data_IF_384370161886
#
_entry.id   IF_384370161886
#
_cell.length_a   1.000
_cell.length_b   1.000
_cell.length_c   1.000
_cell.angle_alpha   90.00
_cell.angle_beta   90.00
_cell.angle_gamma   90.00
#
_symmetry.space_group_name_H-M   'P 1'
#
loop_
_entity.id
_entity.type
_entity.pdbx_description
1 polymer ?
#
# COMPACT_ATOMS: atom_id res chain seq x y z
N UNK A 1 19.22 -14.13 -13.65
CA UNK A 1 20.39 -14.17 -14.31
C UNK A 1 20.95 -12.72 -14.42
N UNK A 2 20.35 -12.00 -15.14
CA UNK A 2 20.54 -10.54 -15.40
C UNK A 2 20.10 -9.54 -14.30
N UNK A 3 19.16 -10.08 -13.58
CA UNK A 3 19.41 -8.93 -12.17
C UNK A 3 20.33 -9.13 -10.89
N UNK A 4 20.40 -10.73 -11.19
CA UNK A 4 21.36 -11.40 -10.06
C UNK A 4 22.87 -10.20 -10.77
N UNK A 5 22.92 -10.77 -11.80
CA UNK A 5 24.57 -10.29 -12.10
C UNK A 5 24.70 -8.33 -12.52
N UNK A 6 23.38 -7.78 -12.33
CA UNK A 6 23.81 -6.36 -11.64
C UNK A 6 24.01 -5.81 -10.33
N UNK A 7 23.20 -6.83 -9.60
CA UNK A 7 22.88 -6.59 -8.54
C UNK A 7 24.77 -6.95 -7.68
N UNK A 8 25.16 -7.67 -8.30
CA UNK A 8 26.41 -8.56 -7.86
C UNK A 8 27.22 -6.88 -8.20
N UNK A 9 27.11 -6.68 -9.32
CA UNK A 9 27.97 -5.44 -10.18
C UNK A 9 27.45 -4.22 -8.96
N UNK A 10 26.36 -4.07 -8.91
CA UNK A 10 26.15 -2.63 -8.39
C UNK A 10 26.78 -2.93 -6.75
N UNK A 11 26.95 -4.00 -5.96
CA UNK A 11 26.95 -4.40 -4.40
C UNK A 11 25.88 -4.22 -4.02
N UNK A 12 24.65 -4.52 -3.84
CA UNK A 12 23.66 -3.93 -3.94
C UNK A 12 22.65 -6.22 -3.80
N UNK A 13 21.93 -5.29 -3.00
CA UNK A 13 21.24 -6.83 -2.77
C UNK A 13 20.07 -7.47 -3.50
N UNK A 14 19.87 -8.49 -4.26
CA UNK A 14 19.19 -8.51 -5.73
C UNK A 14 17.91 -8.28 -5.37
N UNK A 15 17.25 -8.75 -4.20
CA UNK A 15 15.58 -8.54 -3.85
C UNK A 15 15.21 -7.10 -4.04
N UNK A 16 16.03 -6.20 -3.11
CA UNK A 16 15.44 -4.71 -3.32
C UNK A 16 15.70 -4.30 -4.61
N UNK A 17 16.77 -4.87 -5.38
CA UNK A 17 17.03 -4.25 -6.64
C UNK A 17 15.91 -4.84 -7.67
N UNK A 18 14.67 -5.81 -7.45
CA UNK A 18 13.77 -6.15 -7.88
C UNK A 18 12.65 -5.24 -7.93
N UNK A 19 12.75 -4.97 -6.41
CA UNK A 19 11.46 -4.31 -6.18
C UNK A 19 11.95 -2.75 -6.67
N UNK A 20 13.04 -2.33 -6.34
CA UNK A 20 13.33 -0.97 -7.05
C UNK A 20 13.11 -0.51 -8.84
N UNK A 21 13.71 -1.89 -9.40
CA UNK A 21 13.28 -2.05 -10.87
C UNK A 21 11.53 -1.95 -11.13
N UNK A 22 10.88 -2.79 -10.39
CA UNK A 22 9.25 -2.55 -10.71
C UNK A 22 8.61 -1.22 -9.71
N UNK A 23 9.04 -0.54 -9.25
CA UNK A 23 8.71 0.85 -9.02
C UNK A 23 8.88 1.82 -10.23
N UNK A 24 10.11 1.90 -10.48
CA UNK A 24 10.27 2.56 -11.72
C UNK A 24 10.16 2.24 -12.92
N UNK A 25 9.96 0.62 -13.32
CA UNK A 25 9.01 0.61 -14.19
C UNK A 25 7.53 1.17 -14.23
N UNK A 26 7.49 1.37 -13.12
CA UNK A 26 5.58 2.16 -12.80
C UNK A 26 5.31 3.24 -13.48
N UNK A 27 6.37 4.43 -14.04
CA UNK A 27 7.06 5.55 -14.61
C UNK A 27 6.74 5.59 -15.98
N UNK A 28 7.33 4.77 -17.00
CA UNK A 28 7.04 4.25 -18.16
C UNK A 28 5.23 3.60 -18.34
N UNK A 29 5.15 3.24 -17.57
CA UNK A 29 4.12 1.95 -17.85
C UNK A 29 2.92 3.31 -17.59
N UNK A 30 3.06 3.80 -16.82
CA UNK A 30 1.95 5.35 -16.21
C UNK A 30 2.17 5.79 -17.35
N UNK A 31 2.76 6.49 -18.57
CA UNK A 31 3.09 7.17 -19.54
C UNK A 31 2.36 6.70 -20.66
N UNK A 32 2.70 5.21 -20.96
CA UNK A 32 1.57 4.28 -21.64
C UNK A 32 0.53 4.64 -21.20
N UNK A 33 0.00 4.45 -20.25
CA UNK A 33 -1.87 4.23 -19.99
C UNK A 33 -2.09 5.51 -20.44
N UNK A 34 -1.56 6.77 -20.32
CA UNK A 34 -1.70 8.60 -20.25
C UNK A 34 -1.73 8.38 -21.75
N UNK A 35 -1.17 7.78 -22.32
CA UNK A 35 -1.26 8.48 -23.71
C UNK A 35 -1.88 7.30 -24.74
N UNK A 36 -2.33 6.19 -24.44
CA UNK A 36 -3.22 5.30 -25.28
C UNK A 36 -4.27 4.21 -24.97
N UNK A 37 -4.75 4.40 -23.18
CA UNK A 37 -5.51 4.05 -22.59
C UNK A 37 -6.71 4.61 -21.65
N UNK A 38 -6.10 6.17 -21.53
CA UNK A 38 -6.84 6.90 -20.33
C UNK A 38 -8.32 6.59 -20.90
N UNK A 39 -8.87 7.07 -22.25
CA UNK A 39 -10.11 7.13 -22.82
C UNK A 39 -10.80 6.11 -23.17
N UNK A 40 -10.32 4.67 -22.57
CA UNK A 40 -10.65 3.32 -23.25
C UNK A 40 -11.81 3.10 -22.25
N UNK A 41 -12.95 2.19 -22.34
CA UNK A 41 -13.67 1.98 -21.75
C UNK A 41 -12.82 0.92 -20.03
N UNK A 42 -13.94 0.33 -19.28
CA UNK A 42 -12.90 0.72 -17.95
C UNK A 42 -12.46 -1.21 -18.51
N UNK A 43 -12.87 -1.99 -18.91
CA UNK A 43 -12.55 -3.57 -18.90
C UNK A 43 -11.54 -3.68 -19.60
N UNK A 44 -10.71 -2.31 -20.71
CA UNK A 44 -9.61 -2.15 -21.39
C UNK A 44 -8.78 -2.23 -20.30
N UNK A 45 -8.74 -1.18 -19.54
CA UNK A 45 -7.57 -0.77 -18.50
C UNK A 45 -7.57 -1.18 -17.69
N UNK A 46 -8.60 -1.81 -16.97
CA UNK A 46 -8.92 -3.28 -15.98
C UNK A 46 -7.88 -4.61 -16.54
N UNK A 47 -7.84 -4.94 -18.15
CA UNK A 47 -7.16 -5.28 -18.16
C UNK A 47 -5.64 -5.38 -18.55
N UNK A 48 -5.37 -4.34 -19.03
CA UNK A 48 -3.68 -4.17 -19.07
C UNK A 48 -3.22 -3.47 -17.31
N UNK A 49 -4.08 -2.91 -16.38
CA UNK A 49 -3.78 -3.37 -15.11
C UNK A 49 -3.16 -3.92 -14.25
N UNK A 50 -4.31 -5.30 -14.86
CA UNK A 50 -3.84 -6.64 -13.91
C UNK A 50 -2.84 -7.40 -14.43
N UNK A 51 -2.96 -7.01 -16.13
CA UNK A 51 -1.71 -8.46 -16.68
C UNK A 51 -0.23 -7.70 -16.36
N UNK A 52 -0.64 -6.07 -16.67
CA UNK A 52 1.14 -5.46 -16.20
C UNK A 52 1.66 -5.76 -14.75
N UNK A 53 0.64 -5.56 -14.00
CA UNK A 53 0.56 -5.62 -12.52
C UNK A 53 0.96 -7.10 -11.98
N UNK A 54 0.89 -8.20 -12.69
CA UNK A 54 0.39 -9.61 -12.55
C UNK A 54 2.11 -9.82 -13.23
N UNK A 55 2.67 -9.32 -14.53
CA UNK A 55 3.83 -9.55 -14.56
C UNK A 55 5.09 -9.07 -13.82
N UNK A 56 5.05 -7.87 -13.58
CA UNK A 56 5.79 -7.38 -12.59
C UNK A 56 5.80 -7.60 -10.99
N UNK A 57 4.82 -8.38 -10.75
CA UNK A 57 4.60 -9.24 -9.49
C UNK A 57 5.40 -10.97 -9.45
N UNK A 58 5.61 -11.00 -11.37
CA UNK A 58 5.69 -12.26 -11.08
C UNK A 58 7.49 -12.11 -11.21
N UNK A 59 7.85 -10.92 -11.61
CA UNK A 59 9.01 -10.35 -11.93
C UNK A 59 9.60 -10.08 -10.66
N UNK A 60 9.08 -9.78 -9.45
CA UNK A 60 9.81 -9.44 -7.94
C UNK A 60 9.51 -10.60 -7.33
N UNK A 61 8.58 -11.17 -7.44
CA UNK A 61 7.96 -13.12 -6.17
C UNK A 61 7.67 -14.07 -6.71
N UNK A 62 8.27 -14.25 -8.11
CA UNK A 62 8.40 -15.26 -8.95
C UNK A 62 7.08 -16.37 -8.81
N UNK A 63 7.59 -17.17 -8.50
CA UNK A 63 6.26 -18.70 -8.31
C UNK A 63 4.98 -18.03 -6.88
N UNK A 64 5.64 -17.04 -6.03
CA UNK A 64 5.11 -16.66 -4.71
C UNK A 64 3.93 -15.79 -5.02
N UNK A 65 3.73 -15.66 -7.01
CA UNK A 65 2.44 -14.50 -6.97
C UNK A 65 1.00 -15.40 -6.76
N UNK A 66 1.28 -17.10 -6.52
CA UNK A 66 0.05 -17.74 -6.21
C UNK A 66 -0.72 -17.27 -5.02
N UNK A 67 -0.08 -16.71 -4.24
CA UNK A 67 -0.32 -16.01 -2.67
C UNK A 67 -1.78 -14.91 -2.92
N UNK A 68 -0.73 -14.00 -3.77
CA UNK A 68 -1.62 -12.82 -4.72
C UNK A 68 -2.85 -12.99 -4.98
N UNK A 69 -2.57 -14.17 -6.18
CA UNK A 69 -3.64 -14.85 -7.06
C UNK A 69 -4.44 -14.97 -6.11
N UNK A 70 -4.46 -16.05 -4.82
CA UNK A 70 -5.63 -16.44 -4.28
C UNK A 70 -6.41 -15.21 -3.03
N UNK A 71 -5.78 -14.10 -3.38
CA UNK A 71 -6.22 -13.42 -2.61
C UNK A 71 -6.90 -12.42 -3.01
N UNK A 72 -6.95 -12.53 -4.27
CA UNK A 72 -7.47 -11.43 -5.37
C UNK A 72 -9.08 -12.31 -5.42
N UNK A 73 -8.62 -13.60 -5.61
CA UNK A 73 -9.95 -14.32 -5.42
C UNK A 73 -10.84 -14.39 -4.48
N UNK A 74 -10.10 -14.63 -3.10
CA UNK A 74 -11.10 -14.20 -1.70
C UNK A 74 -11.68 -12.97 -1.65
N UNK A 75 -10.69 -12.27 -2.45
CA UNK A 75 -11.72 -10.72 -2.12
C UNK A 75 -12.92 -10.62 -3.18
N UNK A 76 -12.60 -11.35 -4.31
CA UNK A 76 -13.98 -11.28 -4.68
C UNK A 76 -15.16 -11.96 -4.27
N UNK A 77 -14.72 -13.35 -3.45
CA UNK A 77 -15.73 -14.66 -3.11
C UNK A 77 -16.20 -13.13 -1.70
N UNK A 78 -15.48 -13.01 -1.03
CA UNK A 78 -16.39 -12.20 0.15
C UNK A 78 -16.87 -11.27 -0.16
N UNK A 79 -16.28 -9.92 -0.91
CA UNK A 79 -17.53 -9.26 -1.62
C UNK A 79 -18.47 -9.08 -2.11
N UNK A 80 -18.87 -10.49 -2.80
CA UNK A 80 -20.05 -10.22 -3.89
C UNK A 80 -20.73 -11.62 -3.05
N UNK A 81 -20.84 -12.84 -2.18
CA UNK A 81 -21.26 -13.82 -1.80
C UNK A 81 -21.66 -13.03 -0.49
N UNK A 82 -21.53 -12.51 0.31
CA UNK A 82 -21.54 -12.00 1.99
C UNK A 82 -21.99 -10.40 1.53
N UNK A 83 -23.66 -10.65 1.45
CA UNK A 83 -23.75 -9.36 1.16
C UNK A 83 -24.75 -8.85 2.33
N UNK A 84 -24.96 -7.55 2.70
CA UNK A 84 -25.35 -7.00 3.73
C UNK A 84 -24.45 -7.36 5.28
N UNK A 85 -23.80 -8.09 5.52
CA UNK A 85 -23.48 -8.63 6.82
C UNK A 85 -22.44 -7.76 7.45
N UNK A 86 -22.23 -7.89 9.04
CA UNK A 86 -20.90 -7.25 9.33
C UNK A 86 -19.89 -8.63 9.43
N UNK A 87 -20.49 -9.75 9.48
CA UNK A 87 -19.92 -11.13 9.22
C UNK A 87 -18.63 -10.96 7.76
N UNK A 88 -19.30 -10.41 6.83
CA UNK A 88 -17.98 -9.97 5.80
C UNK A 88 -16.70 -9.49 6.32
N UNK A 89 -16.81 -8.01 7.18
CA UNK A 89 -15.54 -7.54 8.05
C UNK A 89 -14.91 -8.53 8.60
N UNK A 90 -15.51 -9.57 9.44
CA UNK A 90 -14.45 -9.91 10.12
C UNK A 90 -13.93 -10.80 9.11
N UNK A 91 -14.85 -12.01 8.50
CA UNK A 91 -13.86 -12.62 7.11
C UNK A 91 -12.92 -12.10 6.77
N UNK A 92 -12.85 -10.74 6.26
CA UNK A 92 -12.03 -10.31 5.24
C UNK A 92 -10.81 -9.88 6.70
N UNK A 93 -10.90 -9.64 7.94
CA UNK A 93 -9.79 -9.83 8.68
C UNK A 93 -9.04 -11.14 8.77
N UNK A 94 -10.07 -11.91 9.18
CA UNK A 94 -9.89 -13.33 9.50
C UNK A 94 -9.05 -13.70 7.82
N UNK A 95 -9.51 -13.69 7.36
CA UNK A 95 -8.85 -14.30 5.86
C UNK A 95 -7.51 -13.18 5.60
N UNK A 96 -7.01 -12.34 5.03
CA UNK A 96 -6.37 -11.57 4.40
C UNK A 96 -5.14 -11.31 5.78
N UNK A 97 -5.76 -10.40 6.95
CA UNK A 97 -4.33 -10.51 8.21
C UNK A 97 -4.43 -11.69 8.72
N UNK A 98 -4.97 -12.76 9.15
CA UNK A 98 -4.78 -13.93 9.25
C UNK A 98 -3.79 -14.86 8.34
N UNK A 99 -4.00 -14.88 7.65
CA UNK A 99 -2.52 -15.46 5.92
C UNK A 99 -1.49 -14.64 6.48
N UNK A 100 -1.65 -13.30 6.44
CA UNK A 100 -0.35 -12.30 6.32
C UNK A 100 0.34 -13.04 7.88
N UNK A 101 -0.74 -12.53 8.65
CA UNK A 101 0.41 -13.47 10.03
C UNK A 101 0.95 -14.55 10.05
N UNK A 102 -0.18 -15.78 9.42
CA UNK A 102 1.19 -17.00 9.36
C UNK A 102 1.71 -16.86 8.38
N UNK A 103 1.84 -15.84 7.39
CA UNK A 103 3.04 -16.11 6.21
C UNK A 103 4.37 -15.67 7.02
N UNK A 104 3.86 -14.40 7.68
CA UNK A 104 5.37 -13.91 8.36
C UNK A 104 5.89 -14.66 9.47
N UNK A 105 5.35 -15.85 10.15
CA UNK A 105 5.41 -16.87 10.70
C UNK A 105 6.62 -17.88 10.12
N UNK A 106 6.59 -18.09 8.80
CA UNK A 106 7.24 -18.77 8.17
C UNK A 106 7.99 -18.24 7.60
N UNK A 107 8.11 -16.88 7.03
CA UNK A 107 9.05 -16.46 6.35
C UNK A 107 9.77 -15.71 7.17
N UNK A 108 10.02 -14.99 8.42
CA UNK A 108 10.68 -14.16 9.44
C UNK A 108 12.11 -15.12 9.43
N UNK A 109 12.94 -13.96 9.29
CA UNK A 109 14.75 -14.57 9.15
C UNK A 109 14.79 -13.60 9.88
N UNK A 110 16.51 -13.68 10.53
CA UNK A 110 17.04 -12.51 11.35
C UNK A 110 17.88 -11.73 10.68
N UNK A 111 17.96 -11.77 9.08
CA UNK A 111 18.14 -10.57 8.28
C UNK A 111 16.72 -10.37 7.76
N UNK A 112 16.68 -8.69 7.56
CA UNK A 112 14.99 -7.88 6.73
C UNK A 112 15.29 -8.46 5.31
N UNK A 113 14.55 -10.13 5.28
CA UNK A 113 14.69 -10.11 3.69
C UNK A 113 13.63 -9.55 3.45
N UNK A 114 13.34 -9.10 1.61
CA UNK A 114 12.55 -8.35 1.16
C UNK A 114 12.01 -9.56 -0.04
N UNK A 115 10.92 -10.21 0.76
CA UNK A 115 10.57 -11.69 0.25
C UNK A 115 8.73 -10.94 -0.76
N UNK A 116 8.07 -12.10 -0.86
CA UNK A 116 6.51 -12.01 -1.02
C UNK A 116 5.54 -11.59 -0.50
N UNK A 117 6.15 -11.45 1.18
CA UNK A 117 5.56 -10.86 1.91
C UNK A 117 5.24 -9.48 2.25
N UNK A 118 6.29 -8.80 1.38
CA UNK A 118 6.47 -7.07 1.75
C UNK A 118 4.99 -6.77 0.46
N UNK A 119 5.09 -6.73 -0.33
CA UNK A 119 4.34 -6.06 -1.46
C UNK A 119 2.80 -7.17 -0.74
N UNK A 120 2.46 -8.18 -0.76
CA UNK A 120 1.17 -9.15 -0.25
C UNK A 120 0.65 -8.06 0.80
N UNK A 121 1.59 -7.32 1.87
CA UNK A 121 0.87 -6.41 3.25
C UNK A 121 -0.17 -5.87 2.58
N UNK A 122 0.66 -4.70 1.22
CA UNK A 122 -0.10 -3.66 0.90
C UNK A 122 -1.59 -3.86 0.31
N UNK A 123 -1.66 -5.45 0.05
CA UNK A 123 -2.60 -6.21 -0.84
C UNK A 123 -3.57 -6.25 0.20
N UNK A 124 -3.21 -6.88 1.42
CA UNK A 124 -3.87 -6.90 2.30
C UNK A 124 -4.98 -5.88 3.18
N UNK A 125 -4.06 -5.23 3.46
CA UNK A 125 -4.52 -3.50 3.49
C UNK A 125 -5.64 -3.42 2.59
N UNK A 126 -5.53 -3.62 1.32
CA UNK A 126 -6.22 -2.55 0.31
C UNK A 126 -7.32 -3.65 0.12
N UNK A 127 -7.56 -4.86 0.20
CA UNK A 127 -8.43 -5.73 0.24
C UNK A 127 -9.46 -5.78 1.53
N UNK A 128 -9.02 -5.27 2.74
CA UNK A 128 -9.70 -5.27 3.93
C UNK A 128 -10.57 -3.93 3.14
N UNK A 129 -9.57 -3.06 3.61
CA UNK A 129 -10.36 -1.26 2.80
C UNK A 129 -11.29 -1.70 1.58
N UNK A 130 -10.69 -2.35 0.72
CA UNK A 130 -12.34 -2.76 -0.45
C UNK A 130 -13.54 -3.16 0.60
N UNK A 131 -13.52 -4.70 1.36
CA UNK A 131 -14.72 -5.26 1.87
C UNK A 131 -15.05 -4.14 2.74
N UNK A 132 -14.73 -3.27 3.36
CA UNK A 132 -15.17 -2.20 4.23
C UNK A 132 -15.90 -1.15 3.69
N UNK A 133 -15.06 -0.61 2.48
CA UNK A 133 -16.21 -0.08 1.30
C UNK A 133 -17.29 -0.51 0.79
N UNK A 134 -17.09 -2.17 0.33
CA UNK A 134 -18.36 -2.65 -0.04
C UNK A 134 -19.70 -2.79 1.18
N UNK A 135 -18.86 -2.93 2.23
CA UNK A 135 -19.95 -3.26 3.55
C UNK A 135 -20.81 -1.82 3.95
N UNK A 136 -19.79 -0.30 3.73
CA UNK A 136 -20.38 1.08 3.91
C UNK A 136 -21.29 0.90 3.17
N UNK A 137 -21.11 0.61 1.58
CA UNK A 137 -22.43 1.23 0.38
C UNK A 137 -23.58 0.29 0.28
N UNK A 138 -23.76 -0.91 1.22
CA UNK A 138 -25.25 -1.16 1.56
C UNK A 138 -26.08 -0.40 3.07
N UNK A 139 -24.69 0.58 3.85
CA UNK A 139 -25.49 1.10 5.06
C UNK A 139 -24.99 2.68 5.06
N UNK A 140 -25.40 3.14 3.70
CA UNK A 140 -25.42 4.75 3.93
C UNK A 140 -25.75 5.66 4.60
N UNK A 141 -26.76 4.92 4.82
CA UNK A 141 -27.62 6.03 6.01
C UNK A 141 -27.13 6.57 6.88
N UNK A 142 -26.15 5.51 7.84
CA UNK A 142 -25.57 5.20 9.15
C UNK A 142 -24.21 5.99 9.02
N UNK A 143 -23.28 6.53 7.90
CA UNK A 143 -22.65 6.57 7.44
C UNK A 143 -22.05 8.08 8.03
N UNK A 144 -20.60 8.39 8.54
CA UNK A 144 -20.55 10.04 8.77
C UNK A 144 -20.08 10.35 7.42
N UNK A 145 -19.90 11.62 6.65
CA UNK A 145 -19.89 11.91 5.39
C UNK A 145 -18.46 11.73 4.74
N UNK A 146 -17.46 11.52 5.06
CA UNK A 146 -16.15 10.85 4.80
C UNK A 146 -16.09 9.69 4.20
N UNK A 147 -16.90 8.92 4.99
CA UNK A 147 -17.20 7.10 4.71
C UNK A 147 -17.93 7.00 3.20
N UNK A 148 -18.93 8.12 3.12
CA UNK A 148 -19.90 7.91 2.22
C UNK A 148 -18.95 8.25 1.02
N UNK A 149 -17.70 8.77 0.70
CA UNK A 149 -17.19 9.18 -0.47
C UNK A 149 -16.38 7.93 -1.06
N UNK A 150 -15.90 7.34 0.29
CA UNK A 150 -15.07 6.07 -0.31
C UNK A 150 -16.05 4.86 -0.71
N UNK A 151 -17.59 4.78 0.23
CA UNK A 151 -18.34 3.48 0.01
C UNK A 151 -18.61 3.03 -1.38
N UNK A 152 -18.89 1.96 -1.59
CA UNK A 152 -18.92 1.07 -2.80
C UNK A 152 -20.21 0.31 -2.95
N UNK A 153 -21.03 1.44 -3.77
CA UNK A 153 -22.85 0.55 -3.79
C UNK A 153 -22.54 -0.34 -4.89
N UNK A 154 -21.91 -0.37 -6.29
CA UNK A 154 -21.59 -1.21 -7.04
C UNK A 154 -20.72 -2.23 -6.58
N UNK A 155 -20.87 -3.43 -6.42
CA UNK A 155 -20.10 -4.45 -5.94
C UNK A 155 -19.08 -4.68 -7.10
N UNK A 156 -17.49 -5.03 -7.10
CA UNK A 156 -16.86 -4.83 -8.14
C UNK A 156 -16.79 -6.46 -8.60
N UNK A 157 -16.41 -6.61 -10.44
CA UNK A 157 -16.35 -7.90 -10.87
C UNK A 157 -14.72 -8.20 -10.18
N UNK A 158 -14.76 -9.23 -10.63
CA UNK A 158 -13.25 -10.15 -10.18
C UNK A 158 -12.13 -9.45 -11.29
N UNK A 159 -12.38 -9.07 -12.25
CA UNK A 159 -11.30 -8.51 -13.43
C UNK A 159 -10.94 -7.06 -12.61
N UNK A 160 -12.08 -6.04 -11.99
CA UNK A 160 -11.60 -4.99 -11.59
C UNK A 160 -11.25 -4.79 -9.84
N UNK A 161 -11.15 -5.91 -9.27
CA UNK A 161 -10.51 -6.43 -8.06
C UNK A 161 -9.16 -6.63 -7.94
N UNK A 162 -8.70 -7.34 -9.46
CA UNK A 162 -7.80 -8.06 -9.65
C UNK A 162 -6.75 -7.07 -9.90
N UNK A 163 -7.43 -5.96 -11.31
CA UNK A 163 -6.91 -4.64 -11.78
C UNK A 163 -6.44 -3.42 -10.28
N UNK A 164 -7.62 -3.50 -9.42
CA UNK A 164 -7.66 -2.37 -8.12
C UNK A 164 -6.07 -2.66 -7.35
N UNK A 165 -5.93 -4.49 -7.09
CA UNK A 165 -4.60 -4.51 -6.20
C UNK A 165 -3.53 -5.08 -6.91
N UNK A 166 -3.74 -5.29 -8.08
CA UNK A 166 -2.44 -5.16 -8.79
C UNK A 166 -1.77 -3.99 -9.36
N UNK A 167 -2.55 -2.97 -9.12
CA UNK A 167 -2.63 -1.73 -10.06
C UNK A 167 -1.27 -1.39 -9.38
N UNK A 168 -0.15 -1.14 -10.59
CA UNK A 168 1.12 -1.11 -10.59
C UNK A 168 1.89 0.68 -9.49
N UNK A 169 1.18 1.18 -9.87
CA UNK A 169 1.59 2.26 -8.95
C UNK A 169 1.09 2.50 -7.54
N UNK A 170 0.88 1.78 -6.84
CA UNK A 170 0.90 0.86 -5.53
C UNK A 170 1.09 0.01 -5.11
N UNK A 171 0.89 -1.36 -5.67
CA UNK A 171 1.16 -2.95 -5.61
C UNK A 171 2.32 -3.13 -3.96
N UNK A 172 3.78 -2.46 -4.96
CA UNK A 172 4.66 -2.85 -4.37
C UNK A 172 5.00 -1.89 -2.88
N UNK A 173 4.79 -0.55 -3.10
CA UNK A 173 5.54 0.16 -1.68
C UNK A 173 4.59 1.56 -2.15
N UNK A 174 3.58 1.53 -2.89
CA UNK A 174 2.68 2.84 -2.17
C UNK A 174 1.32 3.36 -1.49
N UNK A 175 0.96 4.16 -1.73
CA UNK A 175 0.28 4.55 -0.80
C UNK A 175 -1.42 3.87 -1.18
N UNK A 176 -1.86 3.90 -0.13
CA UNK A 176 -3.30 3.10 0.23
C UNK A 176 -4.05 4.15 -0.66
N UNK A 177 -5.11 3.35 -1.66
CA UNK A 177 -6.12 4.10 -2.63
C UNK A 177 -7.18 3.24 -2.17
N UNK A 178 -8.83 4.26 -2.58
CA UNK A 178 -10.08 3.45 -2.41
C UNK A 178 -10.22 2.93 -3.74
N UNK A 179 -11.23 1.62 -3.43
CA UNK A 179 -11.89 1.44 -4.87
C UNK A 179 -12.74 2.86 -5.65
N UNK A 180 -13.32 3.36 -5.08
CA UNK A 180 -13.61 4.78 -5.75
C UNK A 180 -13.33 5.09 -6.21
N UNK A 181 -11.74 5.83 -5.47
CA UNK A 181 -10.40 6.74 -6.34
C UNK A 181 -10.34 6.17 -7.41
N UNK A 182 -10.54 4.47 -7.48
CA UNK A 182 -9.24 3.76 -8.69
C UNK A 182 -10.88 3.79 -9.77
N UNK A 183 -11.86 4.02 -9.39
CA UNK A 183 -13.22 3.81 -10.29
C UNK A 183 -13.01 5.23 -11.05
N UNK A 184 -12.92 6.51 -10.39
CA UNK A 184 -12.47 7.62 -11.15
C UNK A 184 -11.65 7.37 -11.87
N UNK A 185 -10.59 7.50 -12.18
CA UNK A 185 -9.31 7.40 -12.63
C UNK A 185 -9.94 6.72 -13.73
N UNK A 186 -10.28 5.44 -13.96
CA UNK A 186 -10.98 4.50 -14.83
C UNK A 186 -11.77 5.33 -15.92
N UNK A 187 -13.05 5.58 -15.34
CA UNK A 187 -13.53 6.35 -15.45
C UNK A 187 -13.24 7.94 -16.42
N UNK A 188 -12.30 8.60 -16.12
CA UNK A 188 -11.76 9.51 -16.71
C UNK A 188 -12.20 11.07 -16.17
N UNK A 189 -12.95 10.76 -14.89
CA UNK A 189 -12.96 11.99 -13.89
C UNK A 189 -11.97 12.94 -13.65
N UNK A 190 -11.26 12.64 -13.72
CA UNK A 190 -9.53 13.50 -13.67
C UNK A 190 -9.14 14.21 -14.95
N UNK A 191 -9.84 13.80 -15.37
CA UNK A 191 -9.59 14.52 -17.31
C UNK A 191 -10.13 15.70 -17.36
N UNK A 192 -9.13 16.65 -18.50
CA UNK A 192 -9.70 18.25 -18.26
C UNK A 192 -11.12 18.37 -19.29
N UNK A 193 -11.55 19.41 -19.72
CA UNK A 193 -12.94 19.68 -20.49
C UNK A 193 -13.44 19.01 -21.36
N UNK A 194 -11.64 18.67 -22.04
CA UNK A 194 -11.53 18.24 -23.32
C UNK A 194 -11.06 16.42 -23.08
N UNK A 195 -11.53 16.13 -22.19
CA UNK A 195 -11.06 14.52 -22.27
C UNK A 195 -9.65 14.75 -22.11
N UNK A 196 -8.92 15.46 -22.02
CA UNK A 196 -7.27 15.23 -22.55
C UNK A 196 -6.32 14.83 -21.24
N UNK A 197 -5.32 14.22 -20.60
CA UNK A 197 -4.63 14.64 -19.41
C UNK A 197 -4.28 15.87 -19.16
N UNK A 198 -4.60 16.39 -17.96
CA UNK A 198 -4.03 17.37 -17.71
C UNK A 198 -2.50 17.77 -17.29
N UNK A 199 -1.80 18.55 -18.29
CA UNK A 199 -0.34 18.86 -18.46
C UNK A 199 0.15 18.88 -17.12
N UNK A 200 -0.55 19.61 -16.17
CA UNK A 200 0.18 19.89 -14.89
C UNK A 200 0.43 18.65 -14.25
N UNK A 201 0.00 17.58 -14.28
CA UNK A 201 0.51 16.35 -13.57
C UNK A 201 1.79 15.92 -13.93
N UNK A 202 2.57 16.56 -15.26
CA UNK A 202 3.71 16.07 -15.65
C UNK A 202 4.38 16.86 -14.16
N UNK A 203 4.48 17.76 -14.22
CA UNK A 203 5.15 18.81 -13.19
C UNK A 203 5.12 18.09 -12.18
N UNK A 204 3.83 17.93 -11.33
CA UNK A 204 3.65 17.15 -10.05
C UNK A 204 4.79 15.89 -9.96
N UNK A 205 4.03 15.11 -11.11
CA UNK A 205 5.23 13.67 -11.20
C UNK A 205 6.82 13.81 -10.95
N UNK A 206 7.26 14.62 -11.80
CA UNK A 206 8.71 15.30 -12.22
C UNK A 206 9.17 15.43 -10.83
N UNK A 207 8.44 16.64 -9.98
CA UNK A 207 8.95 17.12 -9.06
C UNK A 207 8.93 15.90 -7.85
N UNK A 208 8.06 15.33 -7.33
CA UNK A 208 8.32 14.44 -6.58
C UNK A 208 9.02 13.21 -7.25
N UNK A 209 9.54 12.50 -8.78
CA UNK A 209 10.45 11.81 -9.07
C UNK A 209 11.37 12.71 -8.13
N UNK A 210 12.12 13.71 -8.70
CA UNK A 210 13.24 14.36 -8.30
C UNK A 210 13.73 14.15 -6.39
N UNK A 211 12.29 14.87 -6.04
CA UNK A 211 12.32 14.85 -4.41
C UNK A 211 12.58 13.37 -3.71
N UNK A 212 11.97 12.47 -4.75
CA UNK A 212 11.96 10.97 -4.28
C UNK A 212 13.87 10.44 -4.60
N UNK A 213 13.98 10.78 -5.49
CA UNK A 213 15.92 10.64 -5.66
C UNK A 213 16.54 11.47 -5.05
N UNK A 214 16.12 12.69 -4.20
CA UNK A 214 16.71 13.49 -3.40
C UNK A 214 17.00 12.83 -2.25
N UNK A 215 16.12 12.39 -1.76
CA UNK A 215 15.48 11.39 -0.15
C UNK A 215 16.43 10.18 -0.04
N UNK A 216 15.84 9.95 -1.11
CA UNK A 216 17.42 8.43 -1.77
C UNK A 216 18.65 8.75 -1.55
N UNK A 217 19.18 9.80 -1.85
CA UNK A 217 20.28 10.05 -2.02
C UNK A 217 20.55 10.41 -0.10
N UNK A 218 20.20 11.58 0.10
CA UNK A 218 20.37 11.34 1.69
C UNK A 218 20.18 10.19 2.52
N UNK A 219 18.94 9.24 2.80
CA UNK A 219 19.21 8.46 3.52
C UNK A 219 20.41 7.65 3.10
N UNK A 220 20.93 7.08 1.95
CA UNK A 220 22.05 6.30 1.41
C UNK A 220 23.34 6.92 2.46
N UNK A 221 23.11 8.14 2.13
CA UNK A 221 24.39 8.82 3.25
C UNK A 221 24.20 8.76 4.65
N UNK A 222 23.04 8.86 5.27
CA UNK A 222 22.40 8.63 6.38
C UNK A 222 22.71 7.46 6.74
N UNK A 223 22.86 5.99 5.92
CA UNK A 223 23.15 4.82 6.51
C UNK A 223 24.94 4.65 6.56
N UNK A 224 25.54 5.11 5.85
CA UNK A 224 26.55 4.71 5.66
C UNK A 224 27.43 5.78 7.20
N UNK A 225 26.73 7.13 7.81
CA UNK A 225 26.99 7.28 8.94
C UNK A 225 26.23 6.76 9.80
N UNK A 226 25.17 6.04 10.04
CA UNK A 226 24.33 5.64 10.94
C UNK A 226 23.86 3.90 10.60
N UNK A 227 24.36 3.11 10.40
CA UNK A 227 24.32 1.86 10.00
C UNK A 227 23.09 1.34 11.21
N UNK A 228 22.27 0.50 10.40
CA UNK A 228 20.77 -0.15 11.02
C UNK A 228 21.35 -0.90 12.12
N UNK A 229 22.09 -1.49 12.47
CA UNK A 229 23.03 -2.05 13.26
C UNK A 229 23.10 -1.09 14.50
N UNK A 230 23.60 -0.20 14.42
CA UNK A 230 23.53 0.58 15.60
C UNK A 230 22.09 0.54 16.53
N UNK A 231 21.29 0.87 15.82
CA UNK A 231 19.90 0.74 17.04
C UNK A 231 19.71 -0.50 17.50
N UNK A 232 20.27 -2.21 17.53
CA UNK A 232 20.83 -2.23 18.29
C UNK A 232 21.79 -2.56 19.63
N UNK A 233 22.87 -1.77 19.29
CA UNK A 233 23.70 -1.76 20.21
C UNK A 233 23.35 -1.05 21.54
N UNK A 234 24.06 -1.80 22.86
CA UNK A 234 23.76 -0.93 24.18
C UNK A 234 23.93 0.52 24.31
N UNK A 235 24.87 0.68 23.20
CA UNK A 235 25.43 2.54 23.57
C UNK A 235 23.82 3.23 22.85
N UNK A 236 22.97 2.63 21.50
CA UNK A 236 21.81 3.68 21.13
C UNK A 236 20.74 3.68 22.61
N UNK A 237 20.24 2.04 23.29
CA UNK A 237 19.86 1.92 24.62
C UNK A 237 20.24 3.03 25.89
N UNK A 238 21.28 3.21 25.96
CA UNK A 238 21.55 4.63 27.10
C UNK A 238 21.77 5.95 26.50
N UNK A 239 21.86 6.16 25.00
CA UNK A 239 21.30 7.45 24.67
C UNK A 239 20.16 8.12 23.96
N UNK A 240 19.33 7.09 24.35
CA UNK A 240 18.08 7.16 23.24
C UNK A 240 16.85 8.46 23.97
N UNK A 241 16.98 8.88 24.83
CA UNK A 241 16.34 10.32 25.61
C UNK A 241 16.43 11.25 23.89
N UNK A 242 17.33 11.50 23.14
CA UNK A 242 17.90 12.33 22.55
C UNK A 242 17.03 12.39 20.66
N UNK A 243 16.41 10.64 20.52
CA UNK A 243 15.89 10.61 19.51
C UNK A 243 14.72 10.65 19.00
N UNK A 244 13.82 11.12 19.73
CA UNK A 244 12.27 11.98 19.58
C UNK A 244 12.51 13.10 18.19
N UNK A 245 13.45 13.88 17.79
CA UNK A 245 13.58 14.15 17.04
C UNK A 245 13.91 13.26 15.33
N UNK A 246 14.02 12.36 15.23
CA UNK A 246 13.94 11.08 13.92
C UNK A 246 12.43 10.71 13.64
N UNK A 247 11.60 11.04 14.28
CA UNK A 247 10.56 10.72 14.49
C UNK A 247 9.56 11.37 12.91
N UNK A 248 10.73 11.91 12.41
CA UNK A 248 10.19 13.05 11.29
C UNK A 248 9.89 12.20 9.37
N UNK A 249 10.88 11.05 10.19
CA UNK A 249 10.77 9.98 8.52
C UNK A 249 9.27 9.21 7.83
N UNK A 250 8.56 9.25 9.06
CA UNK A 250 7.37 8.69 8.52
C UNK A 250 6.69 9.90 7.50
N UNK A 251 6.85 10.81 7.93
CA UNK A 251 6.25 11.90 6.77
C UNK A 251 6.74 12.48 5.56
N UNK A 252 8.34 11.97 5.66
CA UNK A 252 8.76 11.65 4.47
C UNK A 252 8.66 10.68 3.64
N UNK A 253 8.71 9.57 3.83
CA UNK A 253 8.36 8.63 2.96
C UNK A 253 7.25 8.57 1.95
N UNK A 254 6.54 9.24 1.93
CA UNK A 254 5.25 9.69 1.32
C UNK A 254 5.35 10.59 0.75
N UNK A 255 6.42 11.56 0.11
CA UNK A 255 7.06 11.61 -0.80
C UNK A 255 7.41 11.10 -2.04
N UNK A 256 8.13 10.20 -1.70
CA UNK A 256 8.72 9.36 -2.82
C UNK A 256 8.10 8.66 -3.77
N UNK A 257 6.59 8.07 -3.06
CA UNK A 257 5.72 7.02 -3.61
C UNK A 257 4.49 7.72 -4.35
N UNK A 258 3.93 8.97 -4.34
CA UNK A 258 3.37 9.72 -5.14
C UNK A 258 3.32 10.49 -6.27
N UNK A 259 4.33 10.23 -6.87
CA UNK A 259 4.88 10.88 -8.08
C UNK A 259 4.11 9.85 -9.06
N UNK A 260 3.58 8.69 -8.72
CA UNK A 260 3.07 7.56 -9.42
C UNK A 260 1.46 7.99 -9.68
N UNK A 261 1.13 8.05 -8.39
CA UNK A 261 -0.35 8.56 -8.47
C UNK A 261 -0.60 9.75 -9.29
N UNK A 262 0.12 10.44 -8.81
CA UNK A 262 -0.50 11.85 -9.36
C UNK A 262 -0.08 11.95 -10.88
N UNK A 263 0.62 11.15 -11.25
CA UNK A 263 0.93 11.23 -13.07
C UNK A 263 -0.39 10.32 -13.55
N UNK A 264 -1.15 9.98 -12.81
CA UNK A 264 -2.38 8.73 -13.18
C UNK A 264 -3.59 9.81 -12.84
N UNK A 265 -3.50 10.60 -11.85
CA UNK A 265 -4.49 11.36 -11.00
C UNK A 265 -4.33 12.81 -11.48
N UNK A 266 -3.97 13.06 -12.64
CA UNK A 266 -3.83 14.29 -13.32
C UNK A 266 -3.12 15.57 -12.12
N UNK A 267 -2.25 15.38 -11.42
CA UNK A 267 -1.77 16.46 -10.52
C UNK A 267 -2.43 17.12 -9.93
N UNK A 268 -3.77 16.48 -9.04
CA UNK A 268 -4.50 16.82 -7.85
C UNK A 268 -3.76 16.61 -7.03
N UNK A 269 -2.89 17.28 -6.27
CA UNK A 269 -2.55 17.06 -4.71
C UNK A 269 -3.15 16.07 -3.76
N UNK A 270 -3.35 15.17 -3.13
CA UNK A 270 -3.37 14.76 -1.84
C UNK A 270 -2.96 15.62 -1.07
N UNK A 271 -4.10 16.47 -0.34
CA UNK A 271 -3.79 16.85 0.75
C UNK A 271 -3.92 15.39 1.60
N UNK A 272 -2.96 15.16 2.16
CA UNK A 272 -3.38 13.85 2.84
C UNK A 272 -3.42 14.47 4.81
N UNK A 273 -4.73 14.47 4.96
CA UNK A 273 -5.36 14.88 6.21
C UNK A 273 -4.91 14.61 7.10
N UNK A 274 -3.96 15.43 7.79
CA UNK A 274 -3.52 14.86 9.18
C UNK A 274 -4.37 14.00 10.04
N UNK A 275 -3.32 13.05 10.46
CA UNK A 275 -3.62 11.96 11.94
C UNK A 275 -3.74 12.78 13.14
N UNK A 276 -4.84 12.99 13.52
CA UNK A 276 -4.62 13.71 15.13
C UNK A 276 -3.94 12.84 15.99
N UNK A 277 -2.60 13.45 16.18
CA UNK A 277 -1.86 12.44 17.28
C UNK A 277 -2.69 11.66 18.16
N UNK A 278 -2.87 10.84 18.14
CA UNK A 278 -3.32 9.92 19.57
C UNK A 278 -2.04 9.12 19.78
N UNK A 279 -1.06 10.39 20.60
CA UNK A 279 -0.03 9.77 21.60
C UNK A 279 -1.15 10.10 22.80
N UNK A 280 -0.73 8.42 23.44
CA UNK A 280 -1.09 8.64 25.31
C UNK A 280 -1.21 7.04 25.09
N UNK A 281 0.16 6.68 26.23
CA UNK A 281 -0.22 5.40 26.92
C UNK A 281 0.35 4.13 26.25
N UNK A 282 1.78 3.74 25.98
CA UNK A 282 1.86 2.22 25.67
C UNK A 282 2.92 2.11 26.32
N UNK A 283 3.08 2.58 27.82
CA UNK A 283 4.28 2.07 28.91
C UNK A 283 4.01 0.73 29.38
N UNK A 284 3.73 -0.49 28.58
CA UNK A 284 4.10 -1.81 29.43
C UNK A 284 4.13 -2.75 28.38
N UNK A 285 4.91 -3.10 28.15
CA UNK A 285 5.18 -4.57 27.95
C UNK A 285 6.83 -4.63 27.70
N UNK A 286 7.50 -5.89 29.00
CA UNK A 286 8.58 -6.20 28.79
C UNK A 286 9.36 -7.41 27.97
N UNK A 287 10.40 -7.38 27.65
CA UNK A 287 10.85 -7.62 26.38
C UNK A 287 10.69 -9.17 25.88
N UNK A 288 10.61 -9.96 25.11
CA UNK A 288 10.92 -11.24 24.46
C UNK A 288 10.96 -11.19 23.20
N UNK A 289 12.36 -11.49 22.49
CA UNK A 289 12.98 -11.53 21.03
C UNK A 289 12.10 -11.96 20.09
N UNK A 290 11.25 -12.10 20.16
CA UNK A 290 10.28 -13.06 18.76
C UNK A 290 8.99 -12.47 18.58
N UNK A 291 8.24 -11.57 19.39
CA UNK A 291 7.06 -11.05 19.27
C UNK A 291 7.00 -9.57 19.04
N UNK A 292 8.25 -9.13 19.21
CA UNK A 292 8.18 -7.34 19.00
C UNK A 292 8.48 -7.24 17.30
N UNK A 293 9.31 -7.72 16.83
CA UNK A 293 9.25 -7.44 15.07
C UNK A 293 8.28 -7.68 14.60
N UNK A 294 7.54 -8.82 14.93
CA UNK A 294 6.03 -9.07 14.55
C UNK A 294 4.83 -7.68 15.01
N UNK A 295 4.83 -7.34 16.32
CA UNK A 295 4.66 -6.48 16.89
C UNK A 295 4.97 -4.76 16.31
N UNK A 296 5.82 -4.97 16.23
CA UNK A 296 6.54 -3.65 14.94
C UNK A 296 6.04 -3.66 13.99
N UNK A 297 5.75 -4.54 12.96
CA UNK A 297 5.20 -5.16 11.82
C UNK A 297 3.97 -4.71 11.44
N UNK A 298 3.44 -5.37 13.02
CA UNK A 298 1.50 -5.15 13.28
C UNK A 298 1.44 -3.67 13.63
N UNK A 299 2.47 -2.64 14.04
CA UNK A 299 1.99 -1.65 14.59
C UNK A 299 2.12 -0.76 13.70
N UNK A 300 3.14 -0.64 12.48
CA UNK A 300 3.72 0.27 11.30
C UNK A 300 2.12 -0.18 10.53
N UNK A 301 1.70 -1.26 10.84
CA UNK A 301 0.04 -1.89 10.04
C UNK A 301 -0.77 -1.37 10.93
N UNK A 302 -0.34 -1.02 12.32
CA UNK A 302 -1.78 -0.24 13.05
C UNK A 302 -1.45 1.12 12.87
N UNK A 303 -0.79 1.66 12.38
CA UNK A 303 -0.25 3.12 12.57
C UNK A 303 -0.58 3.21 11.00
N UNK A 304 -0.94 2.66 10.19
CA UNK A 304 -1.93 3.20 8.83
C UNK A 304 -3.39 2.33 9.17
N UNK A 305 -3.23 1.81 10.03
CA UNK A 305 -5.00 1.17 10.66
C UNK A 305 -5.59 2.51 11.30
N UNK A 306 -4.36 3.19 11.85
CA UNK A 306 -4.78 4.99 12.93
C UNK A 306 -5.72 5.83 11.90
N UNK A 307 -5.28 5.09 10.85
CA UNK A 307 -6.77 6.33 9.70
C UNK A 307 -8.12 5.72 9.81
N UNK A 308 -7.90 4.19 10.53
CA UNK A 308 -9.46 3.92 10.66
C UNK A 308 -9.99 3.01 11.34
N UNK A 309 -9.16 3.64 12.77
CA UNK A 309 -9.45 3.38 13.78
C UNK A 309 -10.99 3.49 14.96
N UNK A 310 -11.56 4.64 13.93
CA UNK A 310 -12.75 4.73 14.87
C UNK A 310 -13.99 3.14 14.28
N UNK A 311 -13.84 2.75 13.24
CA UNK A 311 -14.01 1.26 12.97
C UNK A 311 -14.04 0.20 14.09
N UNK A 312 -13.24 -0.09 14.45
CA UNK A 312 -12.81 -1.43 15.53
C UNK A 312 -13.53 -0.73 16.62
N UNK A 313 -13.46 -0.04 17.01
CA UNK A 313 -14.14 0.56 18.34
C UNK A 313 -15.76 0.18 18.27
N UNK A 314 -16.52 0.78 16.54
CA UNK A 314 -17.69 0.24 16.46
C UNK A 314 -18.08 -0.79 16.66
N UNK A 315 -17.19 -1.98 15.84
CA UNK A 315 -17.70 -3.54 16.24
C UNK A 315 -17.85 -4.12 16.84
N UNK A 316 -17.01 -3.32 18.55
CA UNK A 316 -16.98 -3.86 19.23
C UNK A 316 -18.62 -3.69 20.14
N UNK A 317 -18.72 -2.53 20.33
CA UNK A 317 -19.91 -1.70 20.45
C UNK A 317 -20.95 -2.50 19.54
N UNK A 318 -21.02 -2.83 18.82
CA UNK A 318 -22.22 -3.51 17.64
C UNK A 318 -22.31 -5.19 18.26
N UNK A 319 -21.38 -5.59 18.49
CA UNK A 319 -21.59 -7.03 19.34
C UNK A 319 -21.16 -7.00 20.44
N UNK A 320 -21.38 -6.13 20.89
CA UNK A 320 -22.26 -5.66 22.36
C UNK A 320 -23.36 -5.57 23.09
N UNK A 321 -23.93 -5.29 21.82
CA UNK A 321 -25.51 -5.29 22.12
C UNK A 321 -26.17 -6.82 21.13
#
# INVERSE_FOLDING_TARGET
MVVHALANLLHTREDGLRLFLCVLAGYPLSLFHRTFLYDKPAHIQHAFFATVGLLLYIFNCGSDVVHTLIAIVFAYLITNFMRGKVEKIIAAHAVFLGYLLVAYWFEESDNYDINWTTPFCVLTLRYIGLVMDVYDGEHLDTLKPDQKKTAIKDVPGLLEIAAFGLFYTGTFAGPQFSLSKFRSVVNGDWLDEKRQPRTTAYEAAIRRFIGGCIYMAINQIGCAWLPNTYFNTPEFYVKAVLVLAMDMGDRMVQIGYVPLLCHVDGGVGTRITRPRAVARDFSATAPGDRAMSAVLAVQCVAAQFAAGTDEFYRLKDELSR
#
